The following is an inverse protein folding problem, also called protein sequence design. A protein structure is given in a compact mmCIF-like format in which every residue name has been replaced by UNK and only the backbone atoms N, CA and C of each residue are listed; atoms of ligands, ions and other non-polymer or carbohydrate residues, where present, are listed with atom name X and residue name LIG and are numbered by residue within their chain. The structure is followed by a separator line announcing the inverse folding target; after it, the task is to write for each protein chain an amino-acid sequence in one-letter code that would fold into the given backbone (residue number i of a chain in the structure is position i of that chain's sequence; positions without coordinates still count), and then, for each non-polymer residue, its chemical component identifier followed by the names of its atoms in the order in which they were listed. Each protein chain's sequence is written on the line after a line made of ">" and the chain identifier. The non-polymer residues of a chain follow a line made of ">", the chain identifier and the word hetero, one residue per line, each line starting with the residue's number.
data_IF_730010371099
#
_entry.id   IF_730010371099
#
_cell.length_a   1.000
_cell.length_b   1.000
_cell.length_c   1.000
_cell.angle_alpha   90.00
_cell.angle_beta   90.00
_cell.angle_gamma   90.00
#
_symmetry.space_group_name_H-M   'P 1'
#
loop_
_entity.id
_entity.type
_entity.pdbx_description
1 polymer ?
#
# COMPACT_ATOMS: atom_id res chain seq x y z
N UNK A 1 -20.61 21.39 -17.65
CA UNK A 1 -21.38 20.24 -16.81
C UNK A 1 -21.93 19.35 -16.97
N UNK A 2 -22.89 19.09 -17.95
CA UNK A 2 -23.38 17.83 -18.24
C UNK A 2 -22.99 16.54 -18.96
N UNK A 3 -21.70 17.39 -19.43
CA UNK A 3 -20.91 16.06 -20.37
C UNK A 3 -20.12 15.27 -19.54
N UNK A 4 -19.60 15.45 -17.95
CA UNK A 4 -18.81 15.44 -17.25
C UNK A 4 -19.66 13.55 -16.37
N UNK A 5 -21.34 14.07 -16.53
CA UNK A 5 -21.56 12.58 -15.59
C UNK A 5 -22.03 11.53 -16.71
N UNK A 6 -21.87 12.03 -18.07
CA UNK A 6 -22.41 10.78 -19.16
C UNK A 6 -21.12 9.58 -19.41
N UNK A 7 -20.22 9.91 -19.09
CA UNK A 7 -18.93 9.96 -19.24
C UNK A 7 -18.02 8.50 -18.13
N UNK A 8 -18.53 8.64 -16.87
CA UNK A 8 -18.70 7.65 -15.62
C UNK A 8 -18.57 6.12 -15.68
N UNK A 9 -19.57 5.65 -16.43
CA UNK A 9 -20.24 4.33 -16.52
C UNK A 9 -19.46 4.10 -17.25
N UNK A 10 -19.33 4.69 -18.58
CA UNK A 10 -18.01 4.43 -19.74
C UNK A 10 -16.75 4.56 -19.19
N UNK A 11 -16.42 5.11 -18.27
CA UNK A 11 -14.84 5.31 -17.33
C UNK A 11 -14.93 3.91 -16.63
N UNK A 12 -15.56 3.52 -16.00
CA UNK A 12 -15.67 2.44 -14.94
C UNK A 12 -15.64 0.73 -15.65
N UNK A 13 -16.74 1.13 -16.88
CA UNK A 13 -16.71 0.15 -17.56
C UNK A 13 -15.39 -0.33 -18.37
N UNK A 14 -14.71 1.28 -19.07
CA UNK A 14 -13.12 0.95 -19.99
C UNK A 14 -12.18 0.78 -18.43
N UNK A 15 -12.27 1.13 -17.51
CA UNK A 15 -11.23 0.57 -16.48
C UNK A 15 -11.65 -1.16 -16.08
N UNK A 16 -13.05 -1.46 -16.14
CA UNK A 16 -12.88 -2.78 -16.16
C UNK A 16 -12.65 -4.08 -17.59
N UNK A 17 -12.63 -3.18 -18.33
CA UNK A 17 -12.47 -3.43 -20.21
C UNK A 17 -10.79 -3.14 -19.94
N UNK A 18 -10.49 -2.26 -19.60
CA UNK A 18 -8.89 -2.07 -19.53
C UNK A 18 -8.12 -2.97 -18.52
N UNK A 19 -8.40 -3.38 -17.25
CA UNK A 19 -8.04 -4.47 -16.57
C UNK A 19 -8.42 -6.13 -17.24
N UNK A 20 -9.99 -6.30 -18.00
CA UNK A 20 -9.83 -7.34 -18.34
C UNK A 20 -9.00 -7.60 -20.04
N UNK A 21 -8.39 -6.38 -20.77
CA UNK A 21 -8.13 -6.23 -21.61
C UNK A 21 -6.22 -6.49 -21.49
N UNK A 22 -5.59 -5.63 -20.39
CA UNK A 22 -4.77 -5.81 -19.65
C UNK A 22 -4.42 -7.29 -19.04
N UNK A 23 -5.25 -7.63 -18.36
CA UNK A 23 -5.02 -9.55 -17.91
C UNK A 23 -5.38 -10.56 -19.33
N UNK A 24 -6.18 -10.17 -20.87
CA UNK A 24 -6.53 -11.08 -21.67
C UNK A 24 -5.27 -10.63 -23.17
N UNK A 25 -4.65 -9.69 -23.06
CA UNK A 25 -4.16 -8.78 -24.49
C UNK A 25 -2.69 -8.41 -23.90
N UNK A 26 -2.47 -7.92 -21.94
CA UNK A 26 -1.58 -8.10 -21.98
C UNK A 26 -0.40 -9.21 -21.70
N UNK A 27 0.25 -9.45 -22.87
CA UNK A 27 1.18 -10.51 -23.03
C UNK A 27 2.63 -10.63 -21.93
N UNK A 28 2.95 -11.55 -21.25
CA UNK A 28 4.02 -12.37 -20.87
C UNK A 28 4.15 -11.71 -18.88
N UNK A 29 3.25 -10.43 -19.11
CA UNK A 29 3.79 -10.09 -17.52
C UNK A 29 2.27 -10.44 -16.65
N UNK A 30 1.11 -11.23 -17.06
CA UNK A 30 0.62 -12.33 -15.77
C UNK A 30 0.57 -13.69 -16.65
N UNK A 31 1.43 -14.27 -16.11
CA UNK A 31 1.93 -15.66 -16.23
C UNK A 31 0.81 -16.78 -15.85
N UNK A 32 0.58 -17.88 -16.52
CA UNK A 32 -0.32 -18.49 -16.21
C UNK A 32 -0.55 -19.20 -14.99
N UNK A 33 0.73 -18.80 -13.98
CA UNK A 33 0.70 -19.19 -12.67
C UNK A 33 -0.71 -18.27 -11.85
N UNK A 34 -0.26 -17.02 -12.08
CA UNK A 34 -1.49 -16.21 -11.36
C UNK A 34 -2.94 -16.61 -11.69
N UNK A 35 -3.23 -16.63 -13.08
CA UNK A 35 -4.73 -17.12 -13.19
C UNK A 35 -5.27 -18.60 -12.53
N UNK A 36 -4.10 -19.76 -12.69
CA UNK A 36 -4.52 -20.40 -11.98
C UNK A 36 -4.31 -20.57 -10.31
N UNK A 37 -3.58 -19.51 -9.79
CA UNK A 37 -4.00 -19.63 -8.36
C UNK A 37 -4.91 -18.69 -7.88
N UNK A 38 -5.34 -17.77 -8.82
CA UNK A 38 -7.18 -17.32 -8.31
C UNK A 38 -8.05 -18.25 -8.41
N UNK A 39 -8.39 -18.83 -9.58
CA UNK A 39 -9.05 -19.64 -10.24
C UNK A 39 -9.04 -20.47 -8.94
N UNK A 40 -8.09 -20.94 -8.90
CA UNK A 40 -8.23 -22.12 -7.67
C UNK A 40 -8.80 -21.83 -6.09
N UNK A 41 -8.77 -20.92 -5.95
CA UNK A 41 -9.60 -20.19 -4.55
C UNK A 41 -10.42 -19.76 -4.94
N UNK A 42 -11.16 -19.48 -5.95
CA UNK A 42 -12.71 -19.16 -6.59
C UNK A 42 -12.59 -17.49 -6.60
N UNK A 43 -11.40 -16.97 -6.95
CA UNK A 43 -11.43 -15.81 -7.20
C UNK A 43 -11.16 -15.35 -8.68
N UNK A 44 -12.47 -13.96 -8.85
CA UNK A 44 -12.25 -13.99 -10.71
C UNK A 44 -11.11 -13.09 -10.49
N UNK A 45 -10.74 -13.00 -11.55
CA UNK A 45 -8.50 -12.30 -11.52
C UNK A 45 -8.97 -11.06 -12.22
N UNK A 46 -10.13 -10.67 -13.02
CA UNK A 46 -10.72 -9.28 -13.73
C UNK A 46 -11.30 -8.09 -12.11
N UNK A 47 -11.53 -9.00 -11.35
CA UNK A 47 -12.17 -8.47 -10.19
C UNK A 47 -10.95 -8.27 -8.81
N UNK A 48 -9.97 -8.35 -8.92
CA UNK A 48 -8.60 -7.91 -8.50
C UNK A 48 -8.60 -6.45 -8.19
N UNK A 49 -8.43 -6.16 -6.97
CA UNK A 49 -8.33 -5.08 -6.21
C UNK A 49 -6.45 -4.65 -7.27
N UNK A 50 -6.09 -3.51 -7.89
CA UNK A 50 -4.65 -3.30 -8.36
C UNK A 50 -4.05 -3.02 -7.04
N UNK A 51 -4.68 -1.98 -6.17
CA UNK A 51 -3.79 -1.40 -5.26
C UNK A 51 -4.73 -2.06 -3.34
N UNK A 52 -4.03 -2.74 -2.48
CA UNK A 52 -3.93 -3.02 -1.22
C UNK A 52 -3.27 -2.29 -0.63
N UNK A 53 -3.61 -1.77 0.76
CA UNK A 53 -3.36 -1.21 1.75
C UNK A 53 -3.79 -1.69 2.74
N UNK A 54 -2.26 -2.19 3.57
CA UNK A 54 -2.79 -2.81 5.31
C UNK A 54 -2.07 -2.09 6.19
N UNK A 55 -2.62 -2.22 7.41
CA UNK A 55 -2.63 -1.18 8.55
C UNK A 55 -2.11 -2.65 9.28
N UNK A 56 -1.10 -2.97 9.66
CA UNK A 56 0.00 -4.16 10.42
C UNK A 56 -0.22 -3.96 11.77
N UNK A 57 -1.19 -3.98 12.30
CA UNK A 57 -1.52 -3.89 13.78
C UNK A 57 -1.65 -5.03 14.84
N UNK A 58 -1.16 -5.38 15.59
CA UNK A 58 -0.88 -5.97 17.06
C UNK A 58 0.32 -6.60 16.98
N UNK A 59 0.69 -6.02 16.73
CA UNK A 59 2.44 -7.03 16.82
C UNK A 59 2.89 -6.96 18.58
N UNK A 60 2.61 -5.84 19.14
CA UNK A 60 2.47 -5.81 20.43
C UNK A 60 1.41 -6.88 21.10
N UNK A 61 0.59 -6.90 20.69
CA UNK A 61 -0.26 -7.69 21.40
C UNK A 61 -0.23 -9.19 21.22
N UNK A 62 0.42 -9.16 19.84
CA UNK A 62 0.55 -10.94 19.52
C UNK A 62 1.35 -11.05 20.67
N UNK A 63 2.61 -10.64 20.72
CA UNK A 63 3.79 -10.60 21.57
C UNK A 63 3.48 -11.11 23.29
N UNK A 64 2.43 -9.79 23.37
CA UNK A 64 1.92 -10.29 25.25
C UNK A 64 1.21 -11.27 25.23
N UNK A 65 0.21 -11.35 24.42
CA UNK A 65 -0.92 -12.87 24.39
C UNK A 65 -0.20 -14.03 24.95
N UNK A 66 1.35 -14.02 24.02
CA UNK A 66 1.86 -15.19 24.62
C UNK A 66 3.19 -14.89 25.47
N UNK A 67 3.12 -14.29 26.37
CA UNK A 67 4.16 -13.54 27.11
C UNK A 67 5.16 -13.27 26.80
N UNK A 68 5.71 -13.15 25.77
CA UNK A 68 7.19 -12.62 24.77
C UNK A 68 7.69 -11.30 24.71
N UNK A 69 8.84 -10.63 24.60
CA UNK A 69 9.09 -8.97 24.24
C UNK A 69 8.29 -8.81 23.67
N UNK A 70 8.11 -7.70 23.32
CA UNK A 70 7.51 -6.89 22.63
C UNK A 70 8.13 -6.96 20.85
N UNK A 71 9.47 -6.76 20.94
CA UNK A 71 10.47 -6.81 19.67
C UNK A 71 9.99 -8.56 18.55
N UNK A 72 9.66 -9.57 19.77
CA UNK A 72 9.42 -11.03 19.10
C UNK A 72 8.28 -10.50 18.42
N UNK A 73 7.19 -10.02 18.59
CA UNK A 73 6.07 -9.52 17.91
C UNK A 73 6.16 -8.93 16.91
N UNK A 74 7.22 -7.78 16.77
CA UNK A 74 7.39 -7.09 15.57
C UNK A 74 8.57 -7.86 14.70
N UNK A 75 8.94 -8.67 15.18
CA UNK A 75 10.07 -9.69 14.26
C UNK A 75 9.03 -10.61 13.00
N UNK A 76 7.69 -11.18 14.12
CA UNK A 76 7.21 -12.15 13.47
C UNK A 76 6.05 -11.37 12.48
N UNK A 77 5.82 -10.32 12.34
CA UNK A 77 5.07 -8.99 12.01
C UNK A 77 6.03 -8.91 10.74
N UNK A 78 7.20 -8.24 10.40
CA UNK A 78 7.90 -8.15 9.29
C UNK A 78 8.34 -9.58 8.53
N UNK A 79 8.10 -10.99 9.31
CA UNK A 79 8.16 -12.40 8.20
C UNK A 79 6.35 -12.24 7.62
N UNK A 80 5.46 -11.79 8.58
CA UNK A 80 4.12 -11.86 7.77
C UNK A 80 3.93 -10.89 6.68
N UNK A 81 4.46 -9.65 6.97
CA UNK A 81 4.62 -8.93 5.81
C UNK A 81 5.21 -9.26 4.42
N UNK A 82 6.66 -9.98 4.47
CA UNK A 82 7.22 -10.71 3.21
C UNK A 82 6.16 -11.93 2.66
N UNK A 83 5.29 -12.41 3.30
CA UNK A 83 4.71 -13.61 3.19
C UNK A 83 3.30 -13.04 2.32
N UNK A 84 2.95 -11.72 2.86
CA UNK A 84 1.86 -10.72 2.43
C UNK A 84 2.36 -10.69 1.13
N UNK A 85 3.43 -9.95 0.88
CA UNK A 85 4.30 -9.29 -0.70
C UNK A 85 4.09 -10.30 -1.64
N UNK A 86 4.36 -11.98 -0.91
CA UNK A 86 4.35 -12.79 -2.13
C UNK A 86 2.95 -13.44 -2.54
N UNK A 87 2.33 -13.35 -1.16
CA UNK A 87 0.68 -13.56 -2.06
C UNK A 87 -0.04 -12.58 -2.66
N UNK A 88 0.29 -11.75 -2.46
CA UNK A 88 -0.13 -10.28 -3.22
C UNK A 88 0.16 -10.14 -4.85
N UNK A 89 1.54 -10.54 -4.64
CA UNK A 89 2.10 -10.81 -6.37
C UNK A 89 1.05 -12.53 -6.68
N UNK A 90 1.49 -13.46 -5.96
CA UNK A 90 0.24 -15.17 -6.28
C UNK A 90 -0.84 -14.52 -6.88
N UNK A 91 -1.41 -13.59 -6.19
CA UNK A 91 -2.92 -13.47 -6.79
C UNK A 91 -3.40 -12.29 -7.88
N UNK A 92 -2.09 -11.85 -8.39
CA UNK A 92 -2.11 -10.42 -9.45
C UNK A 92 -2.28 -8.92 -8.91
N UNK A 93 -2.14 -9.01 -7.29
CA UNK A 93 -2.33 -7.13 -6.83
C UNK A 93 -1.21 -6.67 -7.35
N UNK A 94 -1.11 -5.54 -7.69
CA UNK A 94 0.35 -5.09 -8.20
C UNK A 94 0.90 -4.32 -7.41
N UNK A 95 0.31 -3.45 -6.34
CA UNK A 95 0.70 -2.62 -5.60
C UNK A 95 0.75 -2.84 -4.17
N UNK A 96 1.06 -3.02 -3.24
CA UNK A 96 0.74 -3.49 -2.07
C UNK A 96 1.90 -2.44 -1.08
N UNK A 97 0.95 -1.25 -0.09
CA UNK A 97 0.91 -0.69 0.46
C UNK A 97 1.06 -0.62 2.04
N UNK A 98 2.30 -1.09 2.89
CA UNK A 98 2.17 -1.24 4.41
C UNK A 98 2.84 0.05 5.24
N UNK A 99 1.48 0.14 6.80
CA UNK A 99 1.73 1.21 6.87
C UNK A 99 2.88 0.79 8.16
N UNK A 100 4.35 0.98 8.04
CA UNK A 100 4.98 0.46 9.27
C UNK A 100 5.81 1.04 10.52
N UNK A 101 5.86 2.42 10.52
CA UNK A 101 5.75 3.46 10.77
C UNK A 101 4.81 4.26 10.65
N UNK A 102 4.24 5.02 11.90
CA UNK A 102 3.88 6.64 11.82
C UNK A 102 4.33 8.01 12.15
N UNK A 103 4.07 9.23 11.74
CA UNK A 103 4.67 9.81 12.70
C UNK A 103 4.24 10.13 14.00
N UNK A 104 3.02 10.05 14.43
CA UNK A 104 2.38 9.88 15.93
C UNK A 104 3.58 8.46 16.95
N UNK A 105 3.81 7.55 15.86
CA UNK A 105 4.97 6.61 16.90
C UNK A 105 5.63 7.03 17.37
N UNK A 106 6.91 8.52 17.21
CA UNK A 106 7.87 8.92 17.89
C UNK A 106 7.10 9.12 19.81
N UNK A 107 6.10 9.50 20.28
CA UNK A 107 5.72 9.37 21.31
C UNK A 107 5.89 8.47 22.11
N UNK A 108 6.35 7.07 21.29
CA UNK A 108 6.38 5.60 21.97
C UNK A 108 7.53 5.67 22.82
N UNK A 109 8.10 4.91 23.90
CA UNK A 109 9.55 5.04 24.57
C UNK A 109 10.45 4.92 23.60
N UNK A 110 11.71 5.45 23.82
CA UNK A 110 13.21 5.58 23.32
C UNK A 110 13.52 4.74 22.32
N UNK A 111 14.17 3.60 23.94
CA UNK A 111 14.26 2.22 23.45
C UNK A 111 13.74 1.28 22.05
N UNK A 112 12.06 1.49 22.53
CA UNK A 112 11.10 1.13 21.44
C UNK A 112 11.32 1.61 20.10
N UNK A 113 11.41 2.87 20.11
CA UNK A 113 11.67 3.43 18.96
C UNK A 113 13.14 2.90 18.46
N UNK A 114 13.98 2.78 19.16
CA UNK A 114 15.52 2.56 18.63
C UNK A 114 15.31 0.79 18.44
N UNK A 115 14.74 0.46 18.89
CA UNK A 115 14.60 -0.92 18.61
C UNK A 115 13.82 -1.07 17.29
N UNK A 116 13.16 -0.86 16.64
CA UNK A 116 12.07 -0.41 15.50
C UNK A 116 13.32 -0.25 14.17
N UNK A 117 14.29 0.98 14.90
CA UNK A 117 14.58 1.49 13.20
C UNK A 117 15.82 0.25 13.27
N UNK A 118 16.26 -0.37 14.36
CA UNK A 118 17.10 -1.28 13.81
C UNK A 118 16.86 -2.57 13.33
N UNK A 119 15.35 -3.12 13.93
CA UNK A 119 14.53 -3.81 13.27
C UNK A 119 14.24 -3.45 11.49
N UNK A 120 13.98 -2.49 11.30
CA UNK A 120 13.81 -2.34 9.57
C UNK A 120 15.53 -2.17 9.34
N UNK A 121 16.26 -1.72 9.78
CA UNK A 121 17.63 -2.13 9.54
C UNK A 121 18.05 -3.36 9.09
N UNK A 122 17.68 -4.60 9.52
CA UNK A 122 17.96 -5.79 9.83
C UNK A 122 16.85 -6.59 8.63
N UNK A 123 15.72 -6.34 8.47
CA UNK A 123 15.01 -6.29 8.00
C UNK A 123 15.04 -5.78 6.02
N UNK A 124 15.63 -5.06 5.87
CA UNK A 124 15.55 -4.66 4.77
C UNK A 124 17.03 -4.73 4.45
N UNK A 125 17.83 -5.46 5.07
CA UNK A 125 19.29 -5.89 4.50
C UNK A 125 19.00 -7.28 4.38
N UNK A 126 18.41 -8.36 5.65
CA UNK A 126 18.11 -9.76 5.48
C UNK A 126 17.15 -10.10 4.13
N UNK A 127 16.18 -9.40 3.63
CA UNK A 127 15.08 -9.60 2.86
C UNK A 127 15.08 -9.23 1.80
N UNK A 128 15.81 -7.97 1.12
CA UNK A 128 15.56 -7.04 -0.13
C UNK A 128 16.15 -8.22 -0.94
N UNK A 129 17.23 -8.96 -0.89
CA UNK A 129 17.67 -10.19 -2.08
C UNK A 129 16.67 -11.13 -2.18
N UNK A 130 15.99 -11.46 -1.16
CA UNK A 130 14.58 -12.49 -1.41
C UNK A 130 13.37 -11.62 -1.90
N UNK A 131 12.69 -10.67 -2.04
CA UNK A 131 12.04 -9.69 -2.27
C UNK A 131 12.15 -9.41 -3.67
N UNK A 132 13.66 -8.80 -4.10
CA UNK A 132 14.08 -8.69 -5.60
C UNK A 132 14.16 -10.40 -6.59
N UNK A 133 14.50 -11.24 -5.88
CA UNK A 133 14.64 -12.43 -6.28
C UNK A 133 12.92 -13.09 -6.84
N UNK A 134 12.09 -12.82 -6.17
CA UNK A 134 10.72 -12.77 -6.28
C UNK A 134 9.98 -11.85 -6.99
N UNK A 135 10.78 -10.71 -7.71
CA UNK A 135 10.22 -9.86 -8.81
C UNK A 135 9.61 -8.81 -8.05
N UNK A 136 9.46 -8.47 -6.66
CA UNK A 136 9.05 -7.49 -5.86
C UNK A 136 9.84 -5.99 -5.94
N UNK A 137 9.16 -5.05 -6.65
CA UNK A 137 9.59 -3.76 -6.52
C UNK A 137 9.64 -2.65 -5.14
N UNK A 138 10.35 -2.45 -4.49
CA UNK A 138 10.30 -1.90 -3.11
C UNK A 138 10.38 -0.14 -3.68
N UNK A 139 9.75 0.56 -2.28
CA UNK A 139 9.50 2.02 -2.79
C UNK A 139 9.68 2.74 -0.92
N UNK A 140 9.78 3.57 -0.55
CA UNK A 140 9.32 4.05 1.16
C UNK A 140 8.62 5.44 0.24
N UNK A 141 7.91 5.86 1.18
CA UNK A 141 7.23 7.05 1.56
C UNK A 141 7.24 7.28 3.12
N UNK A 142 7.35 9.30 3.13
CA UNK A 142 7.13 9.51 4.55
C UNK A 142 8.07 10.44 4.80
N UNK A 143 8.55 11.00 6.12
CA UNK A 143 9.91 11.40 6.43
C UNK A 143 10.99 11.02 6.93
N UNK A 144 12.03 11.33 5.64
CA UNK A 144 13.54 10.62 6.39
C UNK A 144 14.32 11.42 7.21
N UNK A 145 13.81 12.82 7.50
CA UNK A 145 14.66 13.49 8.15
C UNK A 145 15.27 13.18 9.85
N UNK A 146 14.15 12.49 10.52
CA UNK A 146 13.78 11.78 11.42
C UNK A 146 14.29 9.94 11.82
N UNK A 147 14.52 9.31 10.58
CA UNK A 147 15.01 8.28 10.39
C UNK A 147 16.37 8.30 10.56
N UNK A 148 16.88 7.07 11.18
CA UNK A 148 18.72 7.15 11.39
C UNK A 148 19.21 7.25 9.56
N UNK A 149 20.20 7.69 9.38
CA UNK A 149 21.28 8.10 7.91
C UNK A 149 21.43 6.61 7.31
N UNK A 150 21.73 5.31 8.47
CA UNK A 150 21.95 4.11 7.77
C UNK A 150 21.19 3.45 7.21
N UNK A 151 19.59 3.76 7.80
CA UNK A 151 18.63 3.26 7.47
C UNK A 151 18.00 3.98 6.14
N UNK A 152 18.21 5.05 6.11
CA UNK A 152 17.94 6.13 5.12
C UNK A 152 18.94 5.43 3.63
N UNK A 153 19.93 5.10 3.96
CA UNK A 153 20.84 4.80 2.87
C UNK A 153 20.75 3.08 2.52
N UNK A 154 19.96 2.45 3.40
CA UNK A 154 19.40 1.16 3.14
C UNK A 154 18.68 1.07 2.33
N UNK A 155 17.27 1.80 2.80
CA UNK A 155 16.06 1.89 1.74
C UNK A 155 16.33 2.73 0.61
N UNK A 156 17.36 3.68 -0.06
CA UNK A 156 17.48 4.41 -0.80
C UNK A 156 18.35 3.08 -1.94
N UNK A 157 19.08 2.90 -1.17
CA UNK A 157 19.76 1.22 -1.94
C UNK A 157 18.73 0.35 -2.55
N UNK A 158 18.02 -0.50 -1.22
CA UNK A 158 17.01 -0.69 -2.18
C UNK A 158 15.54 -1.09 -2.91
N UNK A 159 15.58 0.59 -3.14
CA UNK A 159 14.65 1.17 -4.11
C UNK A 159 15.24 1.28 -5.24
N UNK A 160 17.01 1.78 -5.92
CA UNK A 160 17.12 1.14 -6.85
C UNK A 160 17.62 0.32 -7.18
N UNK A 161 17.82 -0.83 -6.43
CA UNK A 161 18.24 -2.10 -7.16
C UNK A 161 16.70 -2.56 -7.28
N UNK A 162 15.76 -2.43 -6.74
CA UNK A 162 14.70 -3.42 -7.15
C UNK A 162 13.72 -2.38 -8.25
N UNK A 163 13.99 -1.08 -9.05
CA UNK A 163 13.47 -0.28 -9.66
C UNK A 163 13.13 -1.25 -10.91
N UNK A 164 13.69 -2.28 -11.47
CA UNK A 164 13.54 -2.71 -12.67
C UNK A 164 12.78 -3.97 -12.66
N UNK A 165 12.22 -4.17 -11.79
CA UNK A 165 11.27 -5.62 -10.96
C UNK A 165 10.06 -4.46 -11.63
N UNK A 166 9.09 -6.10 -12.15
CA UNK A 166 7.69 -5.77 -12.72
C UNK A 166 6.42 -6.20 -12.15
N UNK A 167 7.14 -7.18 -11.41
CA UNK A 167 5.94 -7.81 -10.46
C UNK A 167 5.54 -7.12 -8.95
N UNK A 168 5.26 -7.32 -7.63
CA UNK A 168 4.13 -6.26 -7.04
C UNK A 168 5.53 -5.00 -6.47
N UNK A 169 4.71 -3.81 -6.52
CA UNK A 169 5.22 -3.00 -5.93
C UNK A 169 5.26 -3.09 -4.51
N UNK A 170 5.89 -3.33 -3.57
CA UNK A 170 5.22 -2.56 -2.33
C UNK A 170 5.87 -1.38 -1.93
N UNK A 171 5.32 -0.56 -1.25
CA UNK A 171 5.63 0.77 -1.01
C UNK A 171 5.63 0.42 0.52
N UNK A 172 6.89 1.22 1.25
CA UNK A 172 6.83 0.69 2.64
C UNK A 172 6.42 2.03 3.38
N UNK A 173 5.42 2.71 4.32
CA UNK A 173 4.98 3.76 4.89
C UNK A 173 6.33 4.18 6.46
N UNK A 174 7.14 4.74 5.91
CA UNK A 174 7.97 4.78 7.42
C UNK A 174 8.10 6.71 7.80
N UNK A 175 7.75 6.60 8.81
CA UNK A 175 7.60 7.66 9.69
C UNK A 175 6.78 9.22 8.87
N UNK A 176 5.76 8.11 8.21
CA UNK A 176 4.57 8.67 7.22
C UNK A 176 3.32 8.65 7.91
N UNK A 177 2.75 9.92 7.68
CA UNK A 177 1.13 10.46 7.54
C UNK A 177 0.54 11.04 6.74
N UNK A 178 -1.02 10.72 6.60
CA UNK A 178 -1.85 11.03 4.68
C UNK A 178 -1.44 13.12 5.39
N UNK A 179 -1.76 13.50 6.86
CA UNK A 179 -1.63 15.08 7.14
C UNK A 179 -0.26 15.41 6.76
N UNK A 180 0.73 14.80 6.97
CA UNK A 180 1.83 15.32 6.72
C UNK A 180 2.40 15.77 4.95
N UNK A 181 1.84 14.30 4.27
CA UNK A 181 1.69 14.29 2.86
C UNK A 181 0.64 15.34 2.18
N UNK A 182 -0.28 15.44 2.74
CA UNK A 182 -0.63 16.67 2.54
C UNK A 182 -0.04 18.04 2.09
N UNK A 183 0.06 17.93 3.72
CA UNK A 183 1.07 19.40 4.05
C UNK A 183 2.44 19.40 3.05
N UNK A 184 3.31 18.65 2.78
CA UNK A 184 3.88 18.59 2.07
C UNK A 184 3.60 18.95 0.49
N UNK A 185 2.74 18.52 0.12
CA UNK A 185 2.28 18.65 -1.49
C UNK A 185 1.61 20.06 -1.54
N UNK A 186 0.63 20.37 -0.44
CA UNK A 186 0.10 22.25 -0.54
C UNK A 186 1.79 23.06 -0.45
N UNK A 187 2.75 22.72 0.27
CA UNK A 187 4.16 23.71 0.32
C UNK A 187 4.84 23.52 -0.97
N UNK A 188 4.66 22.31 -1.72
CA UNK A 188 5.38 22.16 -3.21
C UNK A 188 4.85 23.04 -4.14
N UNK A 189 3.63 23.23 -4.31
CA UNK A 189 2.43 23.20 -4.92
C UNK A 189 2.39 25.05 -4.99
N UNK A 190 2.41 25.49 -3.69
CA UNK A 190 2.45 26.93 -3.11
C UNK A 190 3.81 27.26 -3.46
N UNK A 191 5.11 26.53 -3.27
CA UNK A 191 6.41 27.12 -3.79
C UNK A 191 6.05 27.17 -5.46
N UNK A 192 5.80 26.34 -6.13
CA UNK A 192 5.73 26.45 -7.57
C UNK A 192 4.83 27.88 -8.20
N UNK A 193 3.79 28.12 -7.42
CA UNK A 193 2.72 29.77 -7.50
C UNK A 193 3.57 30.55 -6.92
N UNK A 194 4.73 30.66 -6.34
CA UNK A 194 5.16 31.99 -5.78
C UNK A 194 6.21 32.42 -6.39
N UNK A 195 6.83 31.16 -7.27
CA UNK A 195 7.72 31.36 -8.14
C UNK A 195 7.43 31.23 -9.69
N UNK A 196 5.86 31.78 -9.74
CA UNK A 196 5.64 31.63 -10.92
C UNK A 196 5.38 30.58 -11.94
N UNK A 197 5.87 29.32 -11.68
CA UNK A 197 5.87 28.52 -12.30
C UNK A 197 4.14 27.77 -12.83
N UNK A 198 3.56 28.11 -11.36
CA UNK A 198 1.91 27.76 -11.91
C UNK A 198 1.09 28.77 -11.17
N UNK A 199 0.34 28.63 -11.96
CA UNK A 199 -1.06 29.46 -11.73
C UNK A 199 -1.91 28.81 -10.53
N UNK A 200 -2.85 29.71 -9.57
CA UNK A 200 -3.61 28.90 -8.84
C UNK A 200 -4.50 28.16 -9.27
N UNK A 201 -4.96 28.73 -9.98
CA UNK A 201 -6.44 28.31 -11.18
C UNK A 201 -5.63 27.00 -11.89
N UNK A 202 -5.03 26.73 -11.82
CA UNK A 202 -4.27 25.29 -12.81
C UNK A 202 -4.08 24.54 -11.20
N UNK A 203 -4.30 24.51 -10.30
CA UNK A 203 -4.33 23.40 -9.08
C UNK A 203 -5.68 22.79 -9.38
N UNK A 204 -5.51 21.52 -9.48
CA UNK A 204 -7.26 20.46 -9.38
C UNK A 204 -5.85 19.07 -9.01
N UNK A 205 -7.32 18.60 -8.60
CA UNK A 205 -6.68 17.19 -7.90
C UNK A 205 -5.70 16.00 -7.97
N UNK A 206 -5.42 16.37 -10.46
CA UNK A 206 -4.55 15.62 -10.69
C UNK A 206 -3.17 16.16 -10.54
N UNK A 207 -3.29 17.49 -10.32
CA UNK A 207 -2.04 18.03 -9.92
C UNK A 207 -1.54 18.12 -8.66
N UNK A 208 -2.63 17.84 -7.36
CA UNK A 208 -2.38 17.62 -6.11
C UNK A 208 -1.58 16.30 -5.95
N UNK A 209 -2.43 15.17 -6.51
CA UNK A 209 -2.03 13.64 -6.67
C UNK A 209 -0.27 13.50 -7.14
N UNK A 210 -0.15 14.97 -8.03
CA UNK A 210 1.54 14.65 -8.15
C UNK A 210 2.18 14.65 -7.30
N UNK A 211 2.12 15.58 -6.34
CA UNK A 211 2.95 16.38 -5.79
C UNK A 211 3.08 15.47 -3.82
N UNK A 212 1.57 14.56 -4.02
CA UNK A 212 1.99 13.74 -2.79
C UNK A 212 2.81 12.62 -3.13
N UNK A 213 3.39 12.15 -2.04
CA UNK A 213 4.49 11.12 -1.42
C UNK A 213 4.42 9.77 -2.78
N UNK A 214 2.97 9.84 -2.78
CA UNK A 214 2.83 8.26 -4.21
C UNK A 214 2.55 8.53 -5.57
N UNK A 215 3.03 9.93 -5.91
CA UNK A 215 3.71 10.31 -7.32
C UNK A 215 4.33 9.43 -7.84
N UNK A 216 4.40 8.91 -8.93
CA UNK A 216 4.72 8.09 -10.09
C UNK A 216 4.32 6.39 -9.56
N UNK A 217 3.63 5.86 -9.09
CA UNK A 217 3.35 4.97 -8.83
C UNK A 217 1.75 4.85 -9.53
N UNK A 218 1.97 3.85 -10.67
CA UNK A 218 0.62 3.51 -11.73
C UNK A 218 -0.54 3.30 -11.00
N UNK A 219 -0.62 2.82 -9.84
CA UNK A 219 -1.77 2.43 -9.03
C UNK A 219 -1.86 3.37 -7.27
N UNK A 220 -2.34 4.84 -7.55
CA UNK A 220 -1.40 5.20 -6.46
C UNK A 220 -2.68 5.24 -5.33
N UNK A 221 -4.13 4.81 -5.57
CA UNK A 221 -5.01 5.32 -4.74
C UNK A 221 -5.66 3.59 -4.47
N UNK A 222 -6.04 3.07 -3.53
CA UNK A 222 -6.02 1.68 -2.90
C UNK A 222 -7.02 1.11 -3.29
N UNK A 223 -7.58 0.19 -3.54
CA UNK A 223 -8.87 -0.64 -3.83
C UNK A 223 -9.25 -1.02 -2.72
N UNK A 224 -8.52 -1.19 -1.69
CA UNK A 224 -8.94 -2.25 -0.22
C UNK A 224 -7.58 -1.68 0.30
N UNK A 225 -8.19 -1.00 1.50
CA UNK A 225 -7.81 -1.20 2.78
C UNK A 225 -8.03 -2.11 3.94
N UNK A 226 -6.92 -2.90 4.37
CA UNK A 226 -7.14 -3.88 5.75
C UNK A 226 -6.34 -3.70 6.34
N UNK A 227 -7.09 -3.69 7.44
CA UNK A 227 -6.76 -3.72 9.20
C UNK A 227 -7.27 -4.50 9.76
N UNK A 228 -5.23 -4.96 10.42
CA UNK A 228 -5.80 -6.00 11.36
C UNK A 228 -5.79 -5.76 13.15
N UNK A 229 -6.01 -6.74 14.17
CA UNK A 229 -6.27 -6.29 15.01
C UNK A 229 -7.66 -5.71 15.90
N UNK A 230 -8.80 -5.78 15.00
CA UNK A 230 -10.18 -5.27 15.47
C UNK A 230 -10.85 -4.03 15.50
N UNK A 231 -9.35 -3.15 15.25
CA UNK A 231 -9.57 -1.72 15.54
C UNK A 231 -9.92 -0.91 14.16
N UNK A 232 -10.92 -0.10 14.42
CA UNK A 232 -12.19 0.66 13.39
C UNK A 232 -11.32 1.99 13.30
N UNK A 233 -10.30 2.13 12.79
CA UNK A 233 -10.21 3.11 12.06
C UNK A 233 -8.88 3.12 10.78
N UNK A 234 -8.65 4.28 10.69
CA UNK A 234 -7.44 4.86 9.54
C UNK A 234 -6.05 5.10 10.09
N UNK A 235 -5.95 5.64 11.17
CA UNK A 235 -4.76 6.23 11.92
C UNK A 235 -3.74 7.01 11.22
N UNK A 236 -4.61 7.81 10.37
CA UNK A 236 -4.14 9.03 9.64
C UNK A 236 -2.52 8.40 8.54
N UNK A 237 -3.45 7.15 8.02
CA UNK A 237 -3.11 6.62 6.74
C UNK A 237 -3.63 6.73 5.45
N UNK A 238 -2.83 7.11 4.36
CA UNK A 238 -3.14 7.50 3.45
C UNK A 238 -3.98 8.30 2.65
N UNK A 239 -4.59 9.96 3.87
CA UNK A 239 -5.83 9.74 4.23
C UNK A 239 -6.35 10.96 2.60
N UNK A 240 -5.10 10.96 1.44
CA UNK A 240 -6.02 11.59 0.89
C UNK A 240 -6.29 10.48 -0.55
N UNK A 241 -5.84 9.76 -0.37
CA UNK A 241 -5.55 8.46 -1.42
C UNK A 241 -6.75 7.29 -1.17
N UNK A 242 -7.37 7.09 0.28
CA UNK A 242 -8.36 6.54 0.91
C UNK A 242 -9.88 6.79 0.34
N UNK A 243 -10.01 8.11 -0.60
CA UNK A 243 -10.94 8.53 -0.41
C UNK A 243 -12.25 8.10 -0.82
N UNK A 244 -11.85 6.68 -1.91
CA UNK A 244 -13.13 5.39 -2.56
C UNK A 244 -12.87 4.27 -2.18
N UNK A 245 -11.38 4.09 -1.28
CA UNK A 245 -11.29 2.77 -0.73
C UNK A 245 -12.04 1.59 -0.10
N UNK A 246 -12.29 0.44 -0.47
CA UNK A 246 -13.21 -0.30 0.40
C UNK A 246 -12.41 -1.15 1.60
N UNK A 247 -13.26 -0.60 3.14
CA UNK A 247 -12.40 -0.42 4.01
C UNK A 247 -12.43 -2.08 4.78
N UNK A 248 -11.65 -3.16 5.10
CA UNK A 248 -12.06 -4.41 5.68
C UNK A 248 -11.32 -3.99 7.39
N UNK A 249 -11.72 -4.22 8.20
CA UNK A 249 -11.50 -4.48 9.34
C UNK A 249 -11.38 -6.31 9.76
N UNK A 250 -10.22 -6.92 10.42
CA UNK A 250 -10.04 -8.26 10.84
C UNK A 250 -9.75 -8.13 12.52
N UNK A 251 -10.30 -9.07 13.15
CA UNK A 251 -9.67 -9.36 14.17
C UNK A 251 -8.63 -9.84 14.83
N UNK A 252 -8.19 -10.70 13.95
CA UNK A 252 -6.63 -11.18 13.37
C UNK A 252 -5.33 -10.58 13.91
N UNK A 253 -4.84 -10.66 14.62
CA UNK A 253 -3.53 -9.81 14.89
C UNK A 253 -2.71 -10.00 13.59
N UNK A 254 -1.43 -8.99 13.41
CA UNK A 254 -0.39 -9.03 12.04
C UNK A 254 -0.23 -10.50 11.83
N UNK A 255 0.58 -10.67 13.12
CA UNK A 255 1.93 -11.86 12.90
C UNK A 255 1.05 -13.11 12.90
N UNK A 256 -0.11 -13.22 12.76
CA UNK A 256 -1.02 -14.58 12.45
C UNK A 256 -1.99 -14.24 11.38
N UNK A 257 -1.92 -13.38 10.58
CA UNK A 257 -2.58 -12.68 9.55
C UNK A 257 -1.65 -13.80 8.09
N UNK A 258 -2.44 -14.65 7.36
CA UNK A 258 -1.81 -15.40 6.50
C UNK A 258 -2.46 -15.51 4.96
N UNK A 259 -2.18 -16.19 4.00
CA UNK A 259 -2.59 -16.36 3.24
C UNK A 259 -4.39 -16.54 2.51
N UNK A 260 -4.94 -17.23 3.81
CA UNK A 260 -6.29 -17.71 4.09
C UNK A 260 -6.61 -16.60 4.19
N UNK A 261 -6.69 -15.38 5.44
CA UNK A 261 -7.11 -14.26 5.12
C UNK A 261 -6.63 -13.32 4.44
N UNK A 262 -6.21 -13.22 3.67
CA UNK A 262 -6.06 -12.77 2.32
C UNK A 262 -6.75 -13.32 1.36
N UNK A 263 -6.78 -14.07 0.98
CA UNK A 263 -8.04 -14.42 0.26
C UNK A 263 -9.50 -14.37 0.42
N UNK A 264 -9.70 -14.64 2.03
CA UNK A 264 -10.88 -13.88 2.32
C UNK A 264 -11.22 -12.26 2.20
N UNK A 265 -10.21 -11.82 2.48
CA UNK A 265 -10.02 -10.53 2.12
C UNK A 265 -10.40 -9.67 0.64
N UNK A 266 -10.06 -10.47 -0.09
CA UNK A 266 -9.86 -10.35 -1.81
C UNK A 266 -11.49 -10.85 -1.93
N UNK A 267 -11.63 -12.11 -1.21
CA UNK A 267 -13.04 -12.12 -2.00
C UNK A 267 -14.40 -11.56 -1.27
N UNK A 268 -13.57 -10.93 -0.06
CA UNK A 268 -14.73 -9.95 0.69
C UNK A 268 -15.33 -8.55 -0.71
N UNK A 269 -13.88 -8.28 -0.89
CA UNK A 269 -13.53 -7.13 -1.89
C UNK A 269 -14.25 -7.21 -2.91
N UNK A 270 -14.36 -9.16 -3.52
CA UNK A 270 -14.76 -9.02 -5.10
C UNK A 270 -16.66 -8.46 -5.10
N UNK A 271 -16.92 -9.24 -3.54
CA UNK A 271 -18.55 -9.03 -3.44
C UNK A 271 -18.93 -7.63 -3.58
N UNK A 272 -18.32 -6.99 -3.15
CA UNK A 272 -18.24 -4.88 -2.90
C UNK A 272 -18.98 -4.46 -4.85
N UNK A 273 -20.01 -3.91 -4.99
CA UNK A 273 -20.65 -3.38 -5.58
C UNK A 273 -19.85 -1.62 -5.50
N UNK A 274 -18.91 -1.29 -6.22
CA UNK A 274 -18.15 -0.25 -6.27
C UNK A 274 -18.59 0.71 -6.98
N UNK A 275 -19.42 1.69 -6.75
CA UNK A 275 -20.28 2.45 -7.18
C UNK A 275 -19.93 4.31 -7.57
N UNK A 276 -18.75 4.48 -7.07
CA UNK A 276 -18.02 5.53 -7.10
C UNK A 276 -19.04 6.88 -7.50
N UNK A 277 -20.23 6.64 -6.30
CA UNK A 277 -20.99 8.42 -6.63
C UNK A 277 -22.19 7.88 -7.94
N UNK A 278 -21.51 7.25 -8.70
CA UNK A 278 -22.81 6.61 -9.83
C UNK A 278 -23.95 6.04 -9.42
N UNK A 279 -24.76 6.11 -10.10
CA UNK A 279 -25.96 5.39 -10.01
C UNK A 279 -26.63 4.68 -10.94
N UNK A 280 -26.40 2.99 -10.58
CA UNK A 280 -26.74 2.65 -12.01
C UNK A 280 -28.46 2.22 -11.98
N UNK A 281 -29.29 2.95 -13.11
CA UNK A 281 -30.04 3.11 -13.76
C UNK A 281 -30.55 2.14 -14.62
#
# INVERSE_FOLDING_TARGET
>A
MFLQFLLQPIFITLRNLSHYLLYRLGGDNYGPNIINAAESCRLEPELMPTHVAVIMDGNRRWARNRGLPVELGHRAGGQAMKQLASNCRKYGVQVLTVFAFSTENWIRPKEEVEFLMNLFEEVIQSDIEDLMRNDVRVSFIGKKRRIPESLQKLAYSAQERSKANQGVHLIIAMDYSGRYDIAQATKKIAKKVKDGILQVDEIDDTLFEQHLETNGVNFPNPDLLIRTSGELRVSNFMLWQLAYTELLFVDKLFPDFDETDLIEALTAFQKRHRRYGGHNI
#
